data_IF_687669868851
#
_entry.id   IF_687669868851
#
_cell.length_a   1.000
_cell.length_b   1.000
_cell.length_c   1.000
_cell.angle_alpha   90.00
_cell.angle_beta   90.00
_cell.angle_gamma   90.00
#
_symmetry.space_group_name_H-M   'P 1'
#
loop_
_entity.id
_entity.type
_entity.pdbx_description
1 polymer ?
#
# COMPACT_ATOMS: atom_id res chain seq x y z
N UNK A 1 -11.57 -12.11 -14.93
CA UNK A 1 -10.02 -12.30 -15.50
C UNK A 1 -9.22 -10.75 -15.01
N UNK A 2 -8.21 -10.70 -14.39
CA UNK A 2 -7.27 -9.67 -14.86
C UNK A 2 -6.60 -9.63 -16.18
N UNK A 3 -6.92 -8.41 -16.37
CA UNK A 3 -6.18 -7.99 -17.91
C UNK A 3 -5.13 -7.48 -17.34
N UNK A 4 -4.13 -7.51 -17.68
CA UNK A 4 -2.71 -6.55 -17.67
C UNK A 4 -2.63 -5.99 -18.32
N UNK A 5 -3.56 -5.41 -18.93
CA UNK A 5 -3.13 -4.07 -20.07
C UNK A 5 -3.97 -2.51 -19.02
N UNK A 6 -4.07 -2.60 -17.92
CA UNK A 6 -4.51 -1.35 -17.11
C UNK A 6 -3.15 -0.83 -16.54
N UNK A 7 -2.71 0.19 -16.95
CA UNK A 7 -1.86 0.72 -16.08
C UNK A 7 -2.33 0.76 -14.58
N UNK A 8 -1.70 0.69 -13.62
CA UNK A 8 -1.90 0.89 -12.14
C UNK A 8 -1.74 2.54 -12.09
N UNK A 9 -2.30 2.90 -11.00
CA UNK A 9 -2.95 4.66 -10.80
C UNK A 9 -2.04 4.71 -9.39
N UNK A 10 -1.58 6.04 -9.63
CA UNK A 10 -0.65 6.31 -8.45
C UNK A 10 -1.35 6.46 -7.26
N UNK A 11 -1.15 5.99 -6.35
CA UNK A 11 -2.22 5.74 -4.80
C UNK A 11 -1.15 6.14 -3.59
N UNK A 12 0.41 5.97 -3.65
CA UNK A 12 1.24 6.65 -3.31
C UNK A 12 2.39 7.40 -3.70
N UNK A 13 3.40 7.42 -2.59
CA UNK A 13 4.80 8.18 -2.98
C UNK A 13 5.83 6.71 -3.38
N UNK A 14 6.30 7.08 -4.58
CA UNK A 14 7.55 6.34 -4.35
C UNK A 14 8.57 6.67 -5.60
N UNK A 15 9.90 6.26 -5.40
CA UNK A 15 10.38 5.19 -4.59
C UNK A 15 10.15 5.23 -2.74
N UNK A 16 10.17 3.99 -2.11
CA UNK A 16 9.68 4.31 -0.98
C UNK A 16 11.35 3.79 -0.40
N UNK A 17 11.88 4.62 0.83
CA UNK A 17 13.09 4.11 1.27
C UNK A 17 13.44 3.05 1.71
N UNK A 18 14.97 2.93 1.52
CA UNK A 18 15.88 1.45 2.16
C UNK A 18 16.57 2.18 3.08
N UNK A 19 16.30 1.99 4.44
CA UNK A 19 17.44 2.60 4.90
C UNK A 19 17.95 1.64 6.10
N UNK A 20 19.44 1.66 6.30
CA UNK A 20 19.98 0.68 6.86
C UNK A 20 19.88 0.48 8.81
N UNK A 21 19.93 -0.17 9.25
CA UNK A 21 19.41 -0.62 10.53
C UNK A 21 20.44 -0.89 11.29
N UNK A 22 21.78 -0.39 11.23
CA UNK A 22 23.03 -0.19 12.12
C UNK A 22 22.81 -0.58 13.56
N UNK A 23 21.68 0.17 14.34
CA UNK A 23 21.79 -0.03 15.41
C UNK A 23 20.73 -1.04 16.29
N UNK A 24 20.28 -1.39 15.38
CA UNK A 24 19.30 -2.89 15.46
C UNK A 24 20.11 -4.38 15.07
N UNK A 25 20.43 -3.88 14.11
CA UNK A 25 21.86 -5.06 13.83
C UNK A 25 23.03 -5.21 14.83
N UNK A 26 23.31 -4.15 15.41
CA UNK A 26 24.63 -4.62 16.37
C UNK A 26 23.49 -4.96 17.47
N UNK A 27 22.43 -4.34 18.22
CA UNK A 27 21.78 -4.87 19.05
C UNK A 27 21.38 -6.47 18.98
N UNK A 28 21.11 -7.57 17.71
CA UNK A 28 20.99 -8.48 17.42
C UNK A 28 22.08 -9.35 16.82
N UNK A 29 23.47 -8.97 17.46
CA UNK A 29 24.72 -9.62 16.95
C UNK A 29 25.21 -9.67 15.69
N UNK A 30 24.25 -9.05 14.85
CA UNK A 30 24.87 -8.98 13.41
C UNK A 30 25.74 -8.06 13.01
N UNK A 31 26.65 -7.38 11.75
CA UNK A 31 27.03 -6.68 11.49
C UNK A 31 26.69 -5.73 10.81
N UNK A 32 27.18 -4.11 10.63
CA UNK A 32 26.36 -3.30 10.70
C UNK A 32 25.77 -3.09 9.34
N UNK A 33 26.02 -3.54 8.28
CA UNK A 33 25.24 -3.58 7.22
C UNK A 33 24.79 -4.93 6.85
N UNK A 34 24.46 -5.90 7.95
CA UNK A 34 23.51 -7.05 7.17
C UNK A 34 21.95 -6.98 7.68
N UNK A 35 21.78 -5.65 8.16
CA UNK A 35 19.74 -5.51 8.31
C UNK A 35 19.93 -3.96 7.80
N UNK A 36 18.67 -4.32 6.86
CA UNK A 36 17.98 -2.85 6.32
C UNK A 36 16.49 -3.24 6.17
N UNK A 37 16.03 -1.98 6.09
CA UNK A 37 14.30 -1.85 5.60
C UNK A 37 13.95 -1.24 4.82
N UNK A 38 13.13 -1.88 4.49
CA UNK A 38 12.12 -1.24 3.04
C UNK A 38 10.68 -0.23 3.66
N UNK A 39 10.86 0.81 3.81
CA UNK A 39 9.69 2.29 4.18
C UNK A 39 8.45 1.84 3.50
N UNK A 40 7.94 0.69 3.50
CA UNK A 40 6.75 0.67 2.94
C UNK A 40 5.35 1.10 3.26
N UNK A 41 5.89 1.59 4.71
CA UNK A 41 4.30 2.33 5.75
C UNK A 41 5.07 3.57 5.72
N UNK A 42 5.85 4.15 4.66
CA UNK A 42 5.91 5.61 4.23
C UNK A 42 5.20 5.79 3.08
N UNK A 43 4.30 5.06 2.21
CA UNK A 43 3.75 5.58 0.91
C UNK A 43 2.35 6.75 1.03
N UNK A 44 2.25 7.08 2.59
CA UNK A 44 1.82 8.62 2.65
C UNK A 44 0.17 8.55 2.68
N UNK A 45 -0.50 7.71 1.59
CA UNK A 45 -2.23 7.92 1.78
C UNK A 45 -2.71 6.65 2.73
N UNK A 46 -3.91 7.49 3.60
CA UNK A 46 -4.39 6.77 4.58
C UNK A 46 -3.52 5.94 6.17
N UNK A 47 -2.15 7.14 6.26
CA UNK A 47 -1.47 6.09 7.23
C UNK A 47 -0.44 5.02 6.41
N UNK A 48 -0.57 4.92 4.93
CA UNK A 48 0.23 4.03 4.37
C UNK A 48 0.35 3.09 4.60
N UNK A 49 1.39 2.50 4.00
CA UNK A 49 1.72 0.46 3.92
C UNK A 49 1.71 -0.15 2.78
N UNK A 50 1.80 -1.24 2.80
CA UNK A 50 1.99 -2.16 1.75
C UNK A 50 0.86 -2.44 0.71
N UNK A 51 -0.07 -2.16 1.46
CA UNK A 51 -1.24 -2.56 0.79
C UNK A 51 -1.62 -1.37 -0.51
N UNK A 52 -0.85 -0.40 -0.39
CA UNK A 52 -1.20 0.61 -1.65
C UNK A 52 -0.72 0.28 -2.76
N UNK A 53 0.71 -0.62 -2.85
CA UNK A 53 1.16 -1.57 -3.38
C UNK A 53 0.19 -2.44 -4.44
N UNK A 54 -0.47 -3.02 -4.19
CA UNK A 54 -1.10 -3.90 -4.39
C UNK A 54 -2.62 -2.90 -5.03
N UNK A 55 -2.95 -2.36 -4.19
CA UNK A 55 -3.73 -1.35 -4.56
C UNK A 55 -4.05 -0.49 -5.57
N UNK A 56 -3.05 -0.40 -5.96
CA UNK A 56 -2.92 0.79 -7.31
C UNK A 56 -3.65 -0.19 -8.71
N UNK A 57 -3.15 -1.31 -8.44
CA UNK A 57 -3.48 -2.20 -9.37
C UNK A 57 -5.16 -2.30 -9.69
N UNK A 58 -5.74 -3.30 -8.24
CA UNK A 58 -6.71 -3.32 -8.30
C UNK A 58 -7.83 -2.33 -8.48
N UNK A 59 -7.45 -1.22 -7.90
CA UNK A 59 -8.63 0.24 -7.42
C UNK A 59 -8.01 0.91 -9.10
N UNK A 60 -7.40 0.45 -10.31
CA UNK A 60 -7.14 0.93 -12.05
C UNK A 60 -8.28 -0.31 -12.43
N UNK A 61 -8.13 -1.11 -12.47
CA UNK A 61 -9.15 -2.36 -13.16
C UNK A 61 -10.56 -1.97 -12.73
N UNK A 62 -10.74 -1.66 -11.19
CA UNK A 62 -11.64 -1.27 -10.92
C UNK A 62 -12.69 -0.23 -11.53
N UNK A 63 -11.50 1.31 -11.62
CA UNK A 63 -12.31 2.08 -12.96
C UNK A 63 -12.30 1.48 -13.79
N UNK A 64 -11.51 0.91 -14.60
CA UNK A 64 -11.54 0.42 -16.31
C UNK A 64 -12.99 -0.14 -16.35
N UNK A 65 -13.62 -1.22 -15.54
CA UNK A 65 -15.09 -1.60 -15.43
C UNK A 65 -15.84 -0.38 -15.07
N UNK A 66 -15.68 0.67 -14.59
CA UNK A 66 -16.82 1.45 -14.02
C UNK A 66 -17.51 1.27 -13.07
N UNK A 67 -16.74 0.46 -12.01
CA UNK A 67 -17.28 0.16 -10.35
C UNK A 67 -17.62 1.21 -10.13
N UNK A 68 -18.36 1.39 -8.94
CA UNK A 68 -18.73 2.42 -8.40
C UNK A 68 -18.06 2.23 -6.69
N UNK A 69 -18.22 1.28 -6.32
CA UNK A 69 -18.29 0.88 -5.09
C UNK A 69 -16.77 -0.09 -4.70
N UNK A 70 -15.70 0.43 -4.01
CA UNK A 70 -15.14 -0.39 -3.56
C UNK A 70 -15.64 -1.00 -2.08
N UNK A 71 -15.29 -2.62 -2.22
CA UNK A 71 -15.69 -3.49 -1.04
C UNK A 71 -14.79 -4.17 -0.36
N UNK A 72 -14.48 -4.13 1.00
CA UNK A 72 -13.82 -4.96 1.74
C UNK A 72 -13.79 -5.90 3.01
N UNK A 73 -12.80 -6.39 3.88
CA UNK A 73 -13.74 -6.65 5.04
C UNK A 73 -12.08 -6.60 5.85
N UNK A 74 -11.88 -7.24 7.40
CA UNK A 74 -11.27 -7.36 7.97
C UNK A 74 -11.31 -7.17 9.38
N UNK A 75 -10.91 -7.08 10.27
CA UNK A 75 -10.73 -7.00 11.45
C UNK A 75 -10.76 -5.70 12.26
N UNK A 76 -11.27 -5.27 13.13
CA UNK A 76 -11.22 -3.41 13.76
C UNK A 76 -10.09 -2.91 13.09
N UNK A 77 -9.01 -3.19 13.56
CA UNK A 77 -8.06 -2.74 13.48
C UNK A 77 -7.11 -3.26 11.66
N UNK A 78 -7.92 -3.18 10.89
CA UNK A 78 -7.11 -3.66 9.90
C UNK A 78 -6.51 -2.33 8.81
N UNK A 79 -5.37 -2.29 8.78
CA UNK A 79 -5.03 -1.73 7.83
C UNK A 79 -5.43 -1.96 6.01
N UNK A 80 -5.86 -2.82 5.90
CA UNK A 80 -6.04 -3.13 4.46
C UNK A 80 -7.95 -2.05 4.62
N UNK A 81 -8.80 -2.49 5.22
CA UNK A 81 -9.53 -1.62 5.44
C UNK A 81 -9.41 -0.12 5.08
N UNK A 82 -8.30 0.12 6.39
CA UNK A 82 -8.27 1.97 6.28
C UNK A 82 -7.73 2.27 4.91
N UNK A 83 -6.80 1.75 4.62
CA UNK A 83 -6.17 2.14 2.81
C UNK A 83 -7.20 1.77 1.63
N UNK A 84 -7.96 0.49 1.80
CA UNK A 84 -9.30 0.75 0.90
C UNK A 84 -10.56 1.72 1.19
N UNK A 85 -11.04 2.03 1.83
CA UNK A 85 -11.50 3.26 2.40
C UNK A 85 -10.42 4.57 1.77
N UNK A 86 -9.52 5.09 2.26
CA UNK A 86 -8.77 6.03 1.57
C UNK A 86 -8.62 5.73 0.05
N UNK A 87 -7.98 4.69 -0.65
CA UNK A 87 -7.86 4.51 -1.88
C UNK A 87 -9.72 5.16 -2.42
N UNK A 88 -10.49 4.01 -2.01
CA UNK A 88 -12.12 4.82 -2.40
C UNK A 88 -12.40 6.14 -2.03
N UNK A 89 -12.05 7.14 -0.96
CA UNK A 89 -12.25 8.50 -0.99
C UNK A 89 -11.54 9.14 -2.43
N UNK A 90 -10.28 8.99 -2.27
CA UNK A 90 -9.25 9.53 -2.91
C UNK A 90 -10.08 9.50 -4.81
N UNK A 91 -10.38 8.46 -4.83
CA UNK A 91 -10.57 7.76 -6.37
C UNK A 91 -12.56 8.51 -6.65
N UNK A 92 -12.92 9.42 -5.49
CA UNK A 92 -14.52 9.39 -5.78
C UNK A 92 -15.37 8.28 -5.66
N UNK A 93 -14.86 7.28 -5.54
CA UNK A 93 -15.76 5.95 -4.93
C UNK A 93 -16.79 5.80 -3.95
N UNK A 94 -17.42 4.87 -3.85
CA UNK A 94 -18.31 4.62 -2.32
C UNK A 94 -17.55 3.77 -1.83
N UNK A 95 -17.37 2.98 -0.24
CA UNK A 95 -16.53 2.13 0.29
C UNK A 95 -17.53 1.27 1.09
N UNK A 96 -17.52 0.32 1.22
CA UNK A 96 -18.09 -1.12 2.51
C UNK A 96 -17.04 -1.80 2.73
#
# INVERSE_FOLDING_TARGET
>A
MFSSDVPPISLGSWPTPVEPLARCAKALGLGPEDLWIKRDDVTGLGGGGNKIRKLQYTCAQALAVGATTLITTGAPQSNHARLTASSAARLGLRCV
#
